data_IF_502147205330
#
_entry.id   IF_502147205330
#
_cell.length_a   1.000
_cell.length_b   1.000
_cell.length_c   1.000
_cell.angle_alpha   90.00
_cell.angle_beta   90.00
_cell.angle_gamma   90.00
#
_symmetry.space_group_name_H-M   'P 1'
#
loop_
_entity.id
_entity.type
_entity.pdbx_description
1 polymer ?
#
# COMPACT_ATOMS: atom_id res chain seq x y z
N UNK A 1 62.82 -42.59 -24.15
CA UNK A 1 62.88 -40.64 -23.96
C UNK A 1 61.44 -40.66 -25.55
N UNK A 2 60.50 -40.92 -24.65
CA UNK A 2 59.24 -40.20 -26.15
C UNK A 2 57.71 -40.51 -25.03
N UNK A 3 57.75 -41.00 -23.92
CA UNK A 3 56.28 -41.07 -23.38
C UNK A 3 55.72 -39.95 -23.04
N UNK A 4 56.47 -38.82 -22.40
CA UNK A 4 55.95 -37.42 -22.31
C UNK A 4 54.22 -36.93 -23.56
N UNK A 5 55.13 -36.96 -24.43
CA UNK A 5 54.13 -36.07 -25.83
C UNK A 5 53.28 -36.55 -26.51
N UNK A 6 53.18 -37.81 -26.36
CA UNK A 6 51.91 -38.73 -26.32
C UNK A 6 50.82 -38.13 -25.12
N UNK A 7 50.86 -38.38 -24.07
CA UNK A 7 49.89 -37.83 -23.21
C UNK A 7 49.86 -36.69 -23.24
N UNK A 8 50.22 -35.71 -23.63
CA UNK A 8 50.02 -34.05 -23.80
C UNK A 8 48.99 -33.84 -24.93
N UNK A 9 48.94 -34.60 -25.63
CA UNK A 9 48.43 -34.73 -27.22
C UNK A 9 47.28 -34.91 -27.10
N UNK A 10 47.16 -36.42 -25.88
CA UNK A 10 45.53 -36.84 -25.72
C UNK A 10 45.35 -35.69 -24.90
N UNK A 11 45.45 -35.47 -23.86
CA UNK A 11 44.86 -34.05 -22.99
C UNK A 11 44.53 -33.12 -23.90
N UNK A 12 45.11 -32.37 -24.72
CA UNK A 12 44.61 -31.67 -25.48
C UNK A 12 43.98 -31.94 -26.91
N UNK A 13 43.51 -32.87 -27.00
CA UNK A 13 42.52 -33.32 -28.01
C UNK A 13 41.24 -33.32 -26.74
N UNK A 14 41.49 -34.07 -25.81
CA UNK A 14 40.23 -34.09 -24.35
C UNK A 14 39.80 -32.54 -23.72
N UNK A 15 40.89 -31.37 -24.12
CA UNK A 15 40.72 -30.40 -23.92
C UNK A 15 39.61 -29.50 -24.98
N UNK A 16 39.82 -29.98 -26.18
CA UNK A 16 39.08 -29.68 -27.45
C UNK A 16 37.41 -29.90 -27.51
N UNK A 17 37.37 -31.39 -27.36
CA UNK A 17 36.58 -31.28 -27.41
C UNK A 17 35.28 -31.30 -26.21
N UNK A 18 35.27 -30.74 -24.98
CA UNK A 18 35.01 -29.85 -24.06
C UNK A 18 35.09 -28.15 -24.28
N UNK A 19 35.67 -27.56 -25.25
CA UNK A 19 35.09 -26.62 -25.89
C UNK A 19 34.01 -26.23 -26.53
N UNK A 20 32.62 -26.28 -25.78
CA UNK A 20 31.68 -25.99 -25.98
C UNK A 20 31.42 -24.73 -27.06
N UNK A 21 30.99 -24.50 -28.03
CA UNK A 21 30.89 -23.70 -29.19
C UNK A 21 30.07 -22.77 -28.61
N UNK A 22 30.01 -21.38 -28.65
CA UNK A 22 29.32 -20.32 -28.24
C UNK A 22 27.82 -20.98 -29.70
N UNK A 23 26.41 -21.12 -28.80
CA UNK A 23 25.66 -21.11 -29.76
C UNK A 23 25.71 -19.92 -29.76
N UNK A 24 25.81 -19.16 -31.28
CA UNK A 24 24.79 -17.91 -31.84
C UNK A 24 23.48 -18.26 -31.49
N UNK A 25 23.28 -17.52 -30.39
CA UNK A 25 21.29 -17.38 -29.67
C UNK A 25 21.26 -15.85 -30.75
N UNK A 26 21.20 -16.38 -32.13
CA UNK A 26 20.20 -15.46 -33.19
C UNK A 26 18.65 -15.32 -32.26
N UNK A 27 18.96 -14.05 -31.55
CA UNK A 27 17.66 -13.42 -30.95
C UNK A 27 16.79 -12.82 -32.18
N UNK A 28 15.53 -14.12 -32.31
CA UNK A 28 15.32 -13.47 -33.77
C UNK A 28 13.76 -12.19 -32.86
N UNK A 29 13.59 -11.13 -33.16
CA UNK A 29 12.58 -10.71 -32.65
C UNK A 29 11.69 -11.24 -32.62
N UNK A 30 10.31 -11.39 -31.90
CA UNK A 30 9.26 -11.71 -31.90
C UNK A 30 8.34 -10.80 -33.11
N UNK A 31 8.05 -11.36 -34.03
CA UNK A 31 7.43 -11.18 -35.44
C UNK A 31 5.63 -10.63 -34.55
N UNK A 32 5.64 -9.44 -35.03
CA UNK A 32 4.28 -8.42 -34.49
C UNK A 32 2.99 -9.07 -35.56
N UNK A 33 2.77 -10.53 -35.54
CA UNK A 33 1.34 -11.08 -35.95
C UNK A 33 0.76 -10.98 -35.09
N UNK A 34 0.68 -11.40 -34.14
CA UNK A 34 -0.65 -11.55 -32.78
C UNK A 34 -1.20 -10.32 -32.69
N UNK A 35 -0.53 -9.15 -32.67
CA UNK A 35 -1.07 -7.56 -32.03
C UNK A 35 -2.29 -7.31 -33.39
N UNK A 36 -1.78 -7.90 -34.05
CA UNK A 36 -2.68 -6.65 -35.83
C UNK A 36 -4.19 -7.64 -35.54
N UNK A 37 -4.44 -9.09 -35.47
CA UNK A 37 -5.21 -9.96 -34.96
C UNK A 37 -6.42 -9.40 -34.07
N UNK A 38 -5.78 -8.83 -32.67
CA UNK A 38 -6.57 -8.47 -31.49
C UNK A 38 -7.21 -7.01 -31.69
N UNK A 39 -6.34 -6.40 -32.89
CA UNK A 39 -7.14 -4.66 -33.39
C UNK A 39 -7.89 -5.21 -34.31
N UNK A 40 -7.82 -6.09 -35.00
CA UNK A 40 -8.75 -6.58 -36.32
C UNK A 40 -10.33 -6.90 -35.27
N UNK A 41 -9.84 -7.85 -34.14
CA UNK A 41 -10.83 -7.93 -33.60
C UNK A 41 -12.01 -7.08 -33.10
N UNK A 42 -11.12 -6.10 -32.48
CA UNK A 42 -11.63 -5.09 -31.61
C UNK A 42 -12.70 -3.93 -32.47
N UNK A 43 -12.01 -3.99 -33.61
CA UNK A 43 -12.34 -2.96 -34.56
C UNK A 43 -14.08 -3.78 -35.28
N UNK A 44 -13.96 -5.02 -35.70
CA UNK A 44 -14.70 -5.89 -35.76
C UNK A 44 -16.14 -5.87 -34.83
N UNK A 45 -16.05 -6.08 -33.53
CA UNK A 45 -16.45 -6.11 -32.47
C UNK A 45 -17.28 -4.15 -32.15
N UNK A 46 -16.30 -3.91 -32.73
CA UNK A 46 -16.84 -2.44 -32.43
C UNK A 46 -17.79 -1.99 -33.20
N UNK A 47 -17.79 -2.21 -35.02
CA UNK A 47 -18.58 -2.14 -36.06
C UNK A 47 -20.19 -3.19 -35.89
N UNK A 48 -19.95 -4.03 -34.96
CA UNK A 48 -21.20 -5.10 -34.66
C UNK A 48 -21.71 -4.52 -34.25
N UNK A 49 -21.64 -3.57 -32.71
CA UNK A 49 -21.99 -3.14 -31.91
C UNK A 49 -22.77 -1.99 -32.27
N UNK A 50 -21.90 -1.39 -33.47
CA UNK A 50 -22.24 0.30 -33.71
C UNK A 50 -23.26 -0.18 -34.77
N UNK A 51 -23.47 -1.13 -35.51
CA UNK A 51 -24.79 -1.56 -35.84
C UNK A 51 -25.67 -2.13 -35.34
N UNK A 52 -25.64 -2.84 -34.43
CA UNK A 52 -26.76 -3.21 -33.59
C UNK A 52 -27.54 -1.88 -32.68
N UNK A 53 -26.68 -1.12 -32.57
CA UNK A 53 -27.36 0.04 -31.60
C UNK A 53 -28.10 0.87 -32.90
N UNK A 54 -27.60 1.21 -34.23
CA UNK A 54 -28.44 1.62 -34.96
C UNK A 54 -29.49 1.16 -35.50
N UNK A 55 -29.68 -0.32 -35.31
CA UNK A 55 -30.76 -0.87 -35.62
C UNK A 55 -31.89 -1.02 -34.69
N UNK A 56 -31.33 -0.88 -33.54
CA UNK A 56 -32.01 -0.77 -31.95
C UNK A 56 -32.82 0.23 -31.64
N UNK A 57 -32.61 1.67 -32.22
CA UNK A 57 -33.43 3.26 -32.23
C UNK A 57 -33.02 3.68 -33.16
N UNK A 58 -33.67 4.06 -33.74
CA UNK A 58 -34.00 5.02 -35.05
C UNK A 58 -33.89 6.38 -34.62
N UNK A 59 -33.92 6.56 -33.39
CA UNK A 59 -33.64 8.13 -32.95
C UNK A 59 -31.81 8.51 -32.50
N UNK A 60 -31.42 7.81 -33.02
CA UNK A 60 -29.70 7.75 -32.30
C UNK A 60 -29.26 8.60 -33.40
N UNK A 61 -30.08 8.43 -34.75
CA UNK A 61 -29.02 9.48 -35.57
C UNK A 61 -29.42 10.63 -35.81
N UNK A 62 -30.29 11.55 -35.24
CA UNK A 62 -30.65 12.70 -34.87
C UNK A 62 -29.68 13.56 -33.65
N UNK A 63 -29.33 12.79 -32.83
CA UNK A 63 -28.25 13.71 -32.01
C UNK A 63 -26.66 13.31 -31.91
N UNK A 64 -26.39 12.10 -33.26
CA UNK A 64 -25.04 12.22 -33.66
C UNK A 64 -25.24 13.09 -34.48
N UNK A 65 -25.79 14.18 -35.63
CA UNK A 65 -25.82 14.85 -36.60
C UNK A 65 -25.65 16.47 -35.46
N UNK A 66 -26.59 16.55 -34.28
CA UNK A 66 -26.62 17.56 -34.06
C UNK A 66 -25.37 17.78 -32.38
N UNK A 67 -24.26 16.60 -32.99
CA UNK A 67 -23.17 16.93 -31.56
C UNK A 67 -22.38 16.77 -32.45
N UNK A 68 -22.17 16.63 -33.89
CA UNK A 68 -21.23 17.07 -34.79
C UNK A 68 -21.48 18.46 -35.52
N UNK A 69 -22.37 18.67 -35.42
CA UNK A 69 -22.69 20.34 -35.83
C UNK A 69 -21.86 21.30 -35.01
N UNK A 70 -22.35 20.69 -33.30
CA UNK A 70 -21.48 21.05 -32.35
C UNK A 70 -19.95 21.47 -32.41
N UNK A 71 -19.45 20.67 -32.81
CA UNK A 71 -18.26 20.12 -32.72
C UNK A 71 -17.57 21.12 -34.03
N UNK A 72 -18.00 21.22 -35.35
CA UNK A 72 -17.21 21.78 -36.42
C UNK A 72 -18.05 23.19 -36.87
N UNK A 73 -18.74 23.44 -36.15
CA UNK A 73 -19.29 25.59 -35.94
C UNK A 73 -18.40 26.31 -34.67
N UNK A 74 -17.04 26.61 -35.15
CA UNK A 74 -16.71 27.79 -34.58
C UNK A 74 -16.83 28.55 -35.67
N UNK A 75 -17.82 29.84 -35.46
CA UNK A 75 -17.61 31.42 -35.66
C UNK A 75 -19.00 31.85 -35.76
N UNK A 76 -18.92 32.74 -34.80
CA UNK A 76 -19.19 33.79 -34.84
C UNK A 76 -20.74 34.43 -36.21
N UNK A 77 -21.69 34.95 -35.20
CA UNK A 77 -22.13 35.83 -35.41
C UNK A 77 -23.07 37.07 -34.52
N UNK A 78 -23.13 38.27 -34.12
CA UNK A 78 -23.74 38.87 -33.68
C UNK A 78 -25.37 39.04 -34.40
N UNK A 79 -26.81 39.30 -33.74
CA UNK A 79 -27.63 39.95 -34.05
C UNK A 79 -28.49 40.29 -32.57
N UNK A 80 -28.90 41.38 -32.64
CA UNK A 80 -30.08 42.09 -31.66
C UNK A 80 -31.25 41.78 -31.99
N UNK A 81 -32.15 41.07 -30.86
CA UNK A 81 -33.16 41.24 -30.66
C UNK A 81 -34.16 41.17 -29.62
N UNK A 82 -34.70 42.75 -29.36
CA UNK A 82 -35.23 42.98 -28.25
C UNK A 82 -36.25 42.79 -27.83
N UNK A 83 -36.80 42.00 -26.36
CA UNK A 83 -38.50 41.94 -26.03
C UNK A 83 -38.22 42.74 -24.37
N UNK A 84 -38.74 43.85 -24.32
CA UNK A 84 -39.23 44.57 -23.00
C UNK A 84 -39.81 43.92 -21.96
N UNK A 85 -39.38 44.63 -20.94
CA UNK A 85 -39.75 44.01 -19.57
C UNK A 85 -40.72 44.85 -19.06
N UNK A 86 -42.24 44.75 -18.92
CA UNK A 86 -43.21 45.51 -18.36
C UNK A 86 -42.86 46.12 -16.83
N UNK A 87 -42.68 47.16 -17.15
CA UNK A 87 -42.40 48.42 -15.57
C UNK A 87 -44.00 48.18 -14.79
N UNK A 88 -43.79 47.93 -13.72
CA UNK A 88 -45.06 48.36 -13.14
C UNK A 88 -44.84 49.15 -11.96
N UNK A 89 -45.66 50.16 -12.42
CA UNK A 89 -45.65 51.95 -11.30
C UNK A 89 -46.20 51.77 -9.84
N UNK A 90 -45.25 52.31 -8.72
CA UNK A 90 -45.77 52.41 -7.95
C UNK A 90 -46.97 53.58 -7.66
N UNK A 91 -47.86 53.30 -6.78
CA UNK A 91 -48.19 54.48 -6.11
C UNK A 91 -48.23 55.02 -4.75
N UNK A 92 -47.50 55.94 -5.09
CA UNK A 92 -47.46 57.36 -4.29
C UNK A 92 -48.71 57.55 -3.55
N UNK A 93 -48.57 58.14 -2.22
CA UNK A 93 -49.36 58.52 -1.08
C UNK A 93 -50.57 58.23 0.16
N UNK A 94 -49.97 58.01 1.07
CA UNK A 94 -50.62 57.90 2.33
C UNK A 94 -50.33 58.25 3.22
N UNK A 95 -50.13 59.37 4.39
CA UNK A 95 -49.97 59.98 5.48
C UNK A 95 -49.29 59.21 6.79
N UNK A 96 -48.58 59.99 7.12
CA UNK A 96 -47.73 60.01 8.74
C UNK A 96 -48.88 59.82 9.78
N UNK A 97 -48.93 59.24 10.37
CA UNK A 97 -49.51 58.88 12.04
C UNK A 97 -48.38 58.59 12.92
N UNK A 98 -48.17 59.58 13.99
CA UNK A 98 -47.21 59.52 15.14
C UNK A 98 -47.59 58.60 16.31
N UNK A 99 -47.21 57.73 16.45
CA UNK A 99 -47.41 56.84 17.64
C UNK A 99 -45.72 56.68 17.99
N UNK A 100 -45.36 56.99 19.61
CA UNK A 100 -44.05 57.29 20.18
C UNK A 100 -43.66 55.46 20.25
N UNK A 101 -42.45 55.15 20.25
CA UNK A 101 -41.78 53.95 20.24
C UNK A 101 -41.79 53.79 21.59
N UNK A 102 -41.53 51.84 21.98
CA UNK A 102 -41.73 51.42 22.90
C UNK A 102 -40.29 50.91 22.74
N UNK A 103 -39.32 50.93 24.10
CA UNK A 103 -38.62 50.96 24.28
C UNK A 103 -37.84 49.79 24.00
N UNK A 104 -36.75 50.08 22.89
CA UNK A 104 -35.67 49.10 21.91
C UNK A 104 -34.71 48.15 23.18
N UNK A 105 -35.07 46.85 23.44
CA UNK A 105 -33.93 45.98 24.19
C UNK A 105 -33.35 45.65 23.17
N UNK A 106 -31.99 46.60 23.78
CA UNK A 106 -30.74 46.45 22.68
C UNK A 106 -30.63 44.74 22.74
N UNK A 107 -30.60 44.20 21.31
CA UNK A 107 -29.54 42.71 21.75
C UNK A 107 -28.47 42.54 22.11
N UNK A 108 -28.18 41.53 22.76
CA UNK A 108 -26.75 41.52 23.36
C UNK A 108 -26.10 41.08 22.54
N UNK A 109 -25.16 42.27 21.96
CA UNK A 109 -23.91 41.90 21.05
C UNK A 109 -23.48 41.13 21.43
N UNK A 110 -23.39 40.03 21.35
CA UNK A 110 -22.61 38.59 21.78
C UNK A 110 -21.50 39.16 20.80
N UNK A 111 -19.75 39.35 21.01
CA UNK A 111 -19.05 39.34 20.82
C UNK A 111 -19.04 39.10 19.24
N UNK A 112 -18.77 39.37 17.99
CA UNK A 112 -18.66 38.80 16.34
C UNK A 112 -17.78 37.47 16.74
N UNK A 113 -17.67 36.54 16.63
CA UNK A 113 -17.12 35.37 16.65
C UNK A 113 -17.39 34.95 15.37
N UNK A 114 -16.04 34.97 14.53
CA UNK A 114 -15.87 34.99 13.30
C UNK A 114 -16.09 33.47 12.98
N UNK A 115 -17.08 32.74 12.20
CA UNK A 115 -17.38 31.19 11.94
C UNK A 115 -16.90 31.20 10.54
N UNK A 116 -15.64 30.20 10.19
CA UNK A 116 -15.46 29.84 9.05
C UNK A 116 -16.06 28.54 8.82
N UNK A 117 -16.59 28.48 7.47
CA UNK A 117 -17.23 26.98 7.32
C UNK A 117 -16.63 26.67 6.15
N UNK A 118 -16.54 24.90 6.30
CA UNK A 118 -16.10 24.09 5.65
C UNK A 118 -16.84 23.28 4.81
N UNK A 119 -16.76 22.29 3.69
CA UNK A 119 -17.23 21.29 3.40
C UNK A 119 -16.52 19.85 3.07
N UNK A 120 -15.87 18.52 3.44
CA UNK A 120 -15.15 17.43 3.24
C UNK A 120 -16.13 15.98 3.37
N UNK A 121 -15.48 15.53 3.78
CA UNK A 121 -15.97 13.96 3.79
C UNK A 121 -15.22 13.43 4.87
N UNK A 122 -16.03 12.08 5.59
CA UNK A 122 -15.12 11.47 6.66
C UNK A 122 -14.17 10.37 5.60
N UNK A 123 -13.06 10.48 6.31
CA UNK A 123 -12.08 9.41 6.42
C UNK A 123 -11.43 8.71 6.98
N UNK A 124 -11.01 7.09 6.73
CA UNK A 124 -10.78 6.74 7.13
C UNK A 124 -9.01 6.77 6.92
N UNK A 125 -8.07 7.00 8.30
CA UNK A 125 -6.83 7.28 7.92
C UNK A 125 -5.94 6.17 7.30
N UNK A 126 -6.32 4.94 8.20
CA UNK A 126 -5.89 3.49 7.89
C UNK A 126 -7.08 2.87 7.26
N UNK A 127 -6.22 2.08 5.62
CA UNK A 127 -6.71 1.32 5.05
C UNK A 127 -5.92 0.69 4.81
N UNK A 128 -5.89 -0.56 4.64
CA UNK A 128 -4.78 -2.04 4.39
C UNK A 128 -5.67 -2.52 3.31
N UNK A 129 -4.97 -2.63 2.13
CA UNK A 129 -5.29 -3.79 1.10
C UNK A 129 -4.62 -4.86 1.21
N UNK A 130 -5.34 -6.45 1.17
CA UNK A 130 -4.60 -7.28 1.59
C UNK A 130 -4.53 -8.22 0.26
N UNK A 131 -3.08 -8.40 0.21
CA UNK A 131 -2.73 -9.27 -0.40
C UNK A 131 -2.54 -10.88 -0.52
N UNK A 132 -2.12 -11.71 -1.37
CA UNK A 132 -1.44 -13.23 -0.84
C UNK A 132 0.28 -13.21 -1.10
N UNK A 133 0.87 -13.63 0.15
CA UNK A 133 2.51 -13.43 -0.53
C UNK A 133 2.66 -14.30 -1.31
N UNK A 134 2.05 -15.64 -1.64
CA UNK A 134 2.68 -16.54 -2.73
C UNK A 134 1.07 -16.73 -3.40
N UNK A 135 1.55 -17.58 -4.48
CA UNK A 135 0.59 -18.11 -5.57
C UNK A 135 -0.03 -19.33 -4.69
N UNK A 136 -1.64 -19.26 -4.68
CA UNK A 136 -2.18 -20.42 -4.46
C UNK A 136 -3.57 -20.89 -4.58
N UNK A 137 -4.42 -21.58 -4.45
CA UNK A 137 -6.15 -22.05 -4.60
C UNK A 137 -6.15 -21.64 -3.32
N UNK A 138 -7.52 -20.77 -3.09
CA UNK A 138 -8.23 -20.53 -1.83
C UNK A 138 -8.86 -21.96 -1.56
N UNK A 139 -8.15 -22.21 -0.08
CA UNK A 139 -9.52 -23.55 0.33
C UNK A 139 -10.75 -22.86 1.09
N UNK A 140 -10.59 -21.70 2.05
CA UNK A 140 -11.68 -21.26 2.68
C UNK A 140 -10.99 -19.69 2.92
N UNK A 141 -11.93 -18.89 3.44
CA UNK A 141 -12.65 -17.71 3.30
C UNK A 141 -13.36 -17.56 4.30
N UNK A 142 -12.11 -17.25 5.78
CA UNK A 142 -12.99 -16.93 7.27
C UNK A 142 -14.01 -15.82 7.73
N UNK A 143 -14.11 -14.80 6.56
CA UNK A 143 -14.49 -13.54 6.91
C UNK A 143 -15.60 -12.93 5.81
N UNK A 144 -16.74 -12.10 5.95
CA UNK A 144 -17.51 -11.85 5.26
C UNK A 144 -17.58 -9.90 4.92
N UNK A 145 -17.72 -9.43 3.91
CA UNK A 145 -17.57 -7.86 3.44
C UNK A 145 -18.71 -7.68 4.77
N UNK A 146 -18.20 -6.55 5.67
CA UNK A 146 -18.95 -6.05 6.64
C UNK A 146 -18.21 -6.72 7.91
N UNK A 147 -17.94 -7.62 8.35
CA UNK A 147 -17.13 -8.21 9.34
C UNK A 147 -16.23 -7.03 10.08
N UNK A 148 -16.66 -7.12 11.40
CA UNK A 148 -14.89 -6.43 12.24
C UNK A 148 -14.14 -7.68 12.26
N UNK A 149 -12.59 -7.19 12.21
CA UNK A 149 -11.73 -8.00 12.49
C UNK A 149 -10.64 -7.43 12.92
N UNK A 150 -9.94 -8.28 14.03
CA UNK A 150 -8.88 -7.65 14.81
C UNK A 150 -6.99 -8.09 14.28
N UNK A 151 -6.69 -7.34 14.11
CA UNK A 151 -4.78 -7.56 13.63
C UNK A 151 -4.70 -8.85 14.37
N UNK A 152 -3.67 -10.01 13.15
CA UNK A 152 -3.68 -10.84 12.98
C UNK A 152 -4.64 -12.02 13.07
N UNK A 153 -5.88 -12.21 13.21
CA UNK A 153 -7.19 -12.70 12.77
C UNK A 153 -6.66 -13.41 11.34
N UNK A 154 -7.13 -14.74 10.92
CA UNK A 154 -7.08 -15.35 9.96
C UNK A 154 -8.52 -14.92 8.45
N UNK A 155 -8.13 -14.76 7.61
CA UNK A 155 -8.87 -13.95 7.07
C UNK A 155 -9.21 -15.10 6.05
N UNK A 156 -8.08 -15.63 5.07
CA UNK A 156 -8.05 -16.31 4.00
C UNK A 156 -6.82 -17.56 4.33
N UNK A 157 -7.51 -19.06 3.66
CA UNK A 157 -6.61 -19.90 3.69
C UNK A 157 -6.37 -20.22 2.30
N UNK A 158 -5.27 -20.22 1.58
CA UNK A 158 -4.52 -21.24 0.69
C UNK A 158 -4.22 -22.47 0.76
N UNK A 159 -4.14 -23.81 -0.31
CA UNK A 159 -3.55 -25.07 -0.24
C UNK A 159 -2.52 -25.04 0.24
N UNK A 160 -1.89 -25.73 1.37
CA UNK A 160 -0.95 -25.58 1.88
C UNK A 160 0.01 -27.04 1.84
N UNK A 161 -0.98 -28.06 1.14
CA UNK A 161 -0.39 -29.55 1.12
C UNK A 161 0.70 -29.49 0.46
N UNK A 162 1.21 -29.14 -0.96
CA UNK A 162 2.63 -29.34 -0.84
C UNK A 162 4.11 -28.63 -0.02
N UNK A 163 3.45 -27.12 0.52
CA UNK A 163 4.27 -26.89 1.17
C UNK A 163 4.16 -27.44 2.93
N UNK A 164 3.32 -28.21 3.28
CA UNK A 164 4.08 -28.97 4.44
C UNK A 164 4.33 -30.25 4.02
N UNK A 165 4.27 -30.90 2.80
CA UNK A 165 4.95 -32.08 2.93
C UNK A 165 6.51 -31.64 2.58
N UNK A 166 6.80 -30.31 2.17
CA UNK A 166 7.82 -29.74 2.08
C UNK A 166 8.66 -29.45 3.09
N UNK A 167 8.22 -28.62 4.35
CA UNK A 167 8.13 -28.44 5.62
C UNK A 167 8.47 -29.81 6.57
N UNK A 168 7.77 -30.84 5.99
CA UNK A 168 8.33 -32.45 6.65
C UNK A 168 9.65 -32.47 6.01
N UNK A 169 9.66 -32.64 4.60
CA UNK A 169 11.22 -33.09 3.98
C UNK A 169 12.25 -32.52 4.83
N UNK A 170 12.13 -30.99 5.04
CA UNK A 170 12.87 -30.10 5.85
C UNK A 170 13.26 -30.35 6.97
N UNK A 171 12.37 -30.91 7.90
CA UNK A 171 12.21 -31.51 9.59
C UNK A 171 13.63 -32.94 9.22
N UNK A 172 13.23 -34.15 8.23
CA UNK A 172 13.70 -35.16 7.98
C UNK A 172 15.54 -34.71 7.84
N UNK A 173 15.73 -33.57 6.28
CA UNK A 173 16.94 -33.08 6.46
C UNK A 173 17.85 -32.72 7.52
N UNK A 174 17.00 -32.09 7.94
CA UNK A 174 17.61 -31.54 9.36
C UNK A 174 18.32 -32.56 10.50
N UNK A 175 17.52 -33.55 10.59
CA UNK A 175 18.12 -35.03 11.52
C UNK A 175 18.87 -35.69 11.03
N UNK A 176 18.74 -35.72 10.10
CA UNK A 176 20.09 -36.62 9.37
C UNK A 176 21.38 -35.38 9.43
N UNK A 177 21.23 -34.00 9.24
CA UNK A 177 22.21 -33.79 9.69
C UNK A 177 22.85 -33.31 11.28
N UNK A 178 21.82 -33.67 11.99
CA UNK A 178 22.02 -33.11 13.27
C UNK A 178 22.55 -34.75 13.78
N UNK A 179 22.31 -36.15 12.99
CA UNK A 179 23.05 -37.38 13.40
C UNK A 179 24.64 -37.49 12.75
N UNK A 180 24.71 -36.68 11.42
CA UNK A 180 26.11 -36.46 10.91
C UNK A 180 26.96 -35.91 11.80
N UNK A 181 26.55 -35.03 12.46
CA UNK A 181 27.56 -33.99 12.94
C UNK A 181 27.52 -34.99 14.48
N UNK A 182 26.72 -35.59 14.69
CA UNK A 182 27.16 -36.84 16.27
C UNK A 182 28.45 -37.50 15.69
N UNK A 183 28.15 -38.76 14.48
CA UNK A 183 28.72 -39.16 14.30
C UNK A 183 30.13 -38.43 14.00
N UNK A 184 30.08 -37.08 13.57
CA UNK A 184 31.91 -36.59 13.44
C UNK A 184 32.18 -36.17 14.59
N UNK A 185 31.56 -35.84 16.06
CA UNK A 185 31.94 -35.22 17.10
C UNK A 185 32.77 -36.41 17.88
N UNK A 186 31.90 -37.86 17.58
CA UNK A 186 32.33 -39.12 17.92
C UNK A 186 33.79 -39.34 17.23
N UNK A 187 34.17 -38.92 15.95
CA UNK A 187 35.26 -39.21 15.04
C UNK A 187 35.96 -38.24 16.05
N UNK A 188 35.85 -37.31 16.22
CA UNK A 188 37.05 -36.14 16.79
C UNK A 188 37.36 -36.31 17.72
N UNK A 189 36.44 -36.70 19.09
CA UNK A 189 36.87 -37.15 20.49
C UNK A 189 38.05 -38.60 19.98
N UNK A 190 37.61 -39.53 19.48
CA UNK A 190 38.53 -40.76 19.54
C UNK A 190 40.14 -40.54 18.95
N UNK A 191 40.06 -39.09 17.39
CA UNK A 191 41.35 -38.50 17.30
C UNK A 191 42.02 -37.79 18.44
N UNK A 192 41.36 -36.96 18.84
CA UNK A 192 42.01 -36.12 20.62
C UNK A 192 42.00 -37.38 21.09
N UNK A 193 41.92 -38.17 21.76
CA UNK A 193 41.96 -38.75 22.51
C UNK A 193 43.54 -40.40 21.96
N UNK A 194 43.42 -40.44 21.08
CA UNK A 194 44.59 -40.70 19.81
C UNK A 194 46.07 -40.10 20.03
N UNK A 195 45.54 -38.13 19.99
CA UNK A 195 46.84 -37.46 20.04
C UNK A 195 47.49 -37.34 21.22
N UNK A 196 46.69 -37.37 22.35
CA UNK A 196 46.77 -37.17 23.50
C UNK A 196 47.82 -38.34 24.08
N UNK A 197 47.43 -39.90 23.64
CA UNK A 197 48.27 -40.87 24.05
C UNK A 197 49.24 -40.62 23.20
N UNK A 198 49.43 -40.17 21.87
CA UNK A 198 50.71 -40.24 21.32
C UNK A 198 51.62 -38.78 21.82
N UNK A 199 51.21 -37.77 22.28
CA UNK A 199 51.73 -36.65 22.89
C UNK A 199 52.33 -37.28 24.14
N UNK A 200 51.62 -38.33 24.98
CA UNK A 200 52.53 -38.64 26.62
C UNK A 200 53.39 -39.64 25.65
N UNK A 201 53.46 -40.23 24.79
CA UNK A 201 54.34 -41.30 24.72
C UNK A 201 55.87 -40.98 24.30
N UNK A 202 55.50 -39.40 23.01
CA UNK A 202 56.34 -39.18 22.40
C UNK A 202 57.13 -38.00 24.00
N UNK A 203 56.70 -37.94 24.97
CA UNK A 203 57.14 -37.26 26.31
C UNK A 203 58.34 -37.75 26.74
N UNK A 204 58.10 -39.39 26.44
CA UNK A 204 58.79 -40.21 26.68
C UNK A 204 59.53 -40.84 26.04
N UNK A 205 60.20 -40.58 25.00
CA UNK A 205 60.81 -40.86 23.62
C UNK A 205 60.74 -42.38 23.24
N UNK A 206 59.48 -42.87 23.64
CA UNK A 206 58.52 -43.77 22.99
C UNK A 206 57.59 -44.16 21.62
N UNK A 207 57.61 -43.26 20.88
CA UNK A 207 56.82 -43.22 19.59
C UNK A 207 58.14 -41.89 18.76
N UNK A 208 57.72 -41.94 17.51
CA UNK A 208 58.58 -41.44 16.44
C UNK A 208 57.65 -40.01 16.67
N UNK A 209 58.98 -39.15 15.65
CA UNK A 209 57.54 -37.86 15.59
C UNK A 209 56.87 -37.96 14.24
N UNK A 210 57.62 -38.71 13.02
CA UNK A 210 56.25 -39.20 12.23
C UNK A 210 55.33 -39.57 12.67
N UNK A 211 54.86 -40.88 13.32
CA UNK A 211 53.54 -40.66 14.79
C UNK A 211 52.99 -40.51 14.93
N UNK A 212 53.59 -39.12 15.64
CA UNK A 212 52.87 -38.19 16.51
C UNK A 212 52.36 -36.91 15.49
N UNK A 213 53.04 -36.82 14.09
CA UNK A 213 52.43 -35.97 13.36
C UNK A 213 51.54 -36.28 12.25
N UNK A 214 51.50 -37.37 12.27
CA UNK A 214 50.14 -38.20 11.77
C UNK A 214 49.13 -38.33 13.27
N UNK A 215 49.13 -38.27 14.07
CA UNK A 215 48.19 -38.20 14.84
C UNK A 215 47.58 -36.59 15.00
N UNK A 216 48.75 -35.98 15.01
CA UNK A 216 48.00 -34.66 15.19
C UNK A 216 47.31 -34.33 13.65
N UNK A 217 47.39 -34.47 12.66
CA UNK A 217 47.19 -34.49 11.28
C UNK A 217 45.75 -35.27 11.18
N UNK A 218 45.29 -36.43 11.81
CA UNK A 218 44.36 -37.24 12.10
C UNK A 218 43.16 -36.30 12.91
N UNK A 219 43.68 -35.42 13.90
CA UNK A 219 42.96 -35.35 14.90
C UNK A 219 42.05 -33.27 14.29
N UNK A 220 43.32 -32.59 13.56
CA UNK A 220 42.82 -31.55 12.66
C UNK A 220 41.78 -31.80 11.23
N UNK A 221 41.85 -33.17 10.69
CA UNK A 221 41.22 -33.47 9.73
C UNK A 221 39.48 -34.10 9.92
N UNK A 222 39.88 -34.44 11.73
CA UNK A 222 38.41 -34.32 12.12
C UNK A 222 37.81 -33.59 12.56
N UNK A 223 38.21 -32.75 13.18
CA UNK A 223 38.28 -30.89 13.45
C UNK A 223 37.39 -30.37 12.30
N UNK A 224 38.50 -30.46 11.29
CA UNK A 224 37.48 -29.39 10.04
C UNK A 224 36.66 -30.65 9.83
N UNK A 225 36.04 -31.47 9.64
CA UNK A 225 35.06 -32.74 9.03
C UNK A 225 34.03 -32.14 10.20
N UNK A 226 34.36 -32.27 11.85
CA UNK A 226 33.27 -31.58 12.39
C UNK A 226 32.85 -30.20 12.35
N UNK A 227 33.81 -29.52 12.02
CA UNK A 227 32.94 -28.28 11.90
C UNK A 227 32.01 -27.44 10.19
N UNK A 228 32.74 -28.70 9.54
CA UNK A 228 31.54 -28.94 8.18
C UNK A 228 30.00 -29.29 8.61
N UNK A 229 30.49 -30.34 9.17
CA UNK A 229 29.21 -31.01 9.36
C UNK A 229 28.24 -30.18 10.58
N UNK A 230 28.67 -29.36 11.55
CA UNK A 230 28.02 -28.13 11.85
C UNK A 230 27.65 -27.20 11.26
N UNK A 231 28.21 -26.91 10.13
CA UNK A 231 27.81 -25.60 8.75
C UNK A 231 26.63 -26.28 8.50
N UNK A 232 26.70 -27.74 7.92
CA UNK A 232 25.36 -28.69 7.10
C UNK A 232 24.26 -28.60 7.97
N UNK A 233 24.32 -28.49 9.19
CA UNK A 233 23.45 -28.38 10.02
C UNK A 233 22.70 -27.26 10.12
N UNK A 234 23.40 -25.94 10.92
CA UNK A 234 23.23 -24.68 10.06
C UNK A 234 21.84 -24.28 9.02
N UNK A 235 23.08 -25.05 8.07
CA UNK A 235 22.19 -24.56 6.82
C UNK A 235 20.35 -25.64 6.69
N UNK A 236 20.83 -27.06 7.39
CA UNK A 236 19.61 -27.50 7.49
C UNK A 236 18.57 -26.68 8.69
N UNK A 237 18.79 -25.86 8.92
CA UNK A 237 17.67 -25.28 9.94
C UNK A 237 17.29 -24.20 9.32
N UNK A 238 18.20 -23.70 8.52
CA UNK A 238 17.58 -22.64 7.21
C UNK A 238 16.55 -22.57 6.91
N UNK A 239 16.56 -23.88 6.24
CA UNK A 239 15.97 -24.90 5.12
C UNK A 239 14.77 -24.85 5.86
N UNK A 240 14.76 -25.12 7.58
CA UNK A 240 13.35 -25.53 7.58
C UNK A 240 12.41 -23.91 8.04
N UNK A 241 12.89 -23.78 8.46
CA UNK A 241 13.01 -21.68 8.37
C UNK A 241 12.15 -21.52 7.36
N UNK A 242 12.52 -21.70 6.69
CA UNK A 242 12.40 -21.26 5.21
C UNK A 242 10.63 -21.96 4.60
N UNK A 243 11.13 -23.17 4.83
CA UNK A 243 10.02 -23.95 4.46
C UNK A 243 8.42 -23.68 5.24
N UNK A 244 8.76 -23.42 6.80
CA UNK A 244 7.94 -23.13 7.79
C UNK A 244 7.16 -21.63 7.55
N UNK A 245 8.10 -20.95 7.02
CA UNK A 245 7.56 -19.47 6.41
C UNK A 245 6.96 -19.17 4.97
N UNK A 246 6.70 -20.31 4.48
CA UNK A 246 6.36 -20.12 3.14
C UNK A 246 5.05 -21.24 3.54
N UNK A 247 4.90 -22.10 4.41
CA UNK A 247 3.88 -22.63 4.98
C UNK A 247 2.69 -21.59 5.61
N UNK A 248 3.42 -20.78 6.51
CA UNK A 248 2.47 -20.08 7.31
C UNK A 248 2.11 -18.69 6.70
N UNK A 249 2.88 -18.38 5.68
CA UNK A 249 2.38 -17.36 4.84
C UNK A 249 1.28 -17.59 3.69
N UNK A 250 0.97 -19.16 3.35
CA UNK A 250 -0.61 -19.38 2.59
C UNK A 250 -1.75 -19.12 3.96
N UNK A 251 -1.10 -18.64 4.87
CA UNK A 251 -2.67 -18.54 5.95
C UNK A 251 -2.88 -16.76 6.04
N UNK A 252 -3.54 -16.05 5.39
CA UNK A 252 -3.54 -14.91 5.10
C UNK A 252 -4.40 -14.33 6.12
N UNK A 253 -3.73 -12.92 6.78
CA UNK A 253 -3.91 -12.51 8.48
C UNK A 253 -4.41 -11.14 7.79
N UNK A 254 -5.10 -10.51 8.88
CA UNK A 254 -5.18 -9.02 8.33
C UNK A 254 -3.77 -8.40 9.76
N UNK A 255 -3.80 -7.73 8.75
CA UNK A 255 -2.29 -6.46 9.08
C UNK A 255 -2.72 -5.42 10.43
N UNK A 256 -4.08 -5.34 10.40
CA UNK A 256 -4.61 -4.05 10.90
C UNK A 256 -5.69 -4.49 11.31
N UNK A 257 -6.44 -4.72 12.39
CA UNK A 257 -7.84 -4.15 13.00
C UNK A 257 -8.79 -3.40 12.44
N UNK A 258 -10.19 -3.63 11.83
CA UNK A 258 -11.04 -2.51 11.49
C UNK A 258 -11.88 -3.28 10.83
N UNK A 259 -12.61 -2.88 10.08
CA UNK A 259 -14.04 -3.54 9.28
C UNK A 259 -13.35 -4.26 7.90
N UNK A 260 -13.75 -4.99 7.34
CA UNK A 260 -13.80 -5.81 5.77
C UNK A 260 -14.81 -4.80 5.12
N UNK A 261 -13.76 -3.90 3.81
CA UNK A 261 -15.04 -3.34 3.18
C UNK A 261 -15.19 -3.74 2.41
N UNK A 262 -14.11 -4.58 1.82
CA UNK A 262 -13.96 -4.99 0.46
C UNK A 262 -13.84 -6.70 0.45
N UNK A 263 -14.13 -7.64 -0.30
CA UNK A 263 -13.97 -8.65 -0.21
C UNK A 263 -14.16 -9.19 -1.74
N UNK A 264 -13.03 -9.66 -2.17
CA UNK A 264 -13.11 -10.58 -4.03
C UNK A 264 -12.54 -11.60 -3.70
N UNK A 265 -11.94 -12.27 -2.90
CA UNK A 265 -11.34 -13.73 -2.82
C UNK A 265 -12.59 -14.33 -2.24
N UNK A 266 -12.70 -15.71 -3.05
CA UNK A 266 -13.91 -16.50 -3.58
C UNK A 266 -13.06 -18.07 -3.25
N UNK A 267 -14.06 -18.87 -2.60
CA UNK A 267 -13.18 -20.27 -1.99
C UNK A 267 -13.21 -20.98 -3.98
N UNK A 268 -12.02 -21.24 -3.99
CA UNK A 268 -11.70 -22.22 -5.32
C UNK A 268 -10.96 -21.55 -6.78
N UNK A 269 -10.96 -19.91 -6.47
CA UNK A 269 -10.24 -19.15 -6.94
C UNK A 269 -8.68 -19.42 -6.68
N UNK A 270 -7.91 -18.96 -7.65
CA UNK A 270 -6.04 -19.04 -7.95
C UNK A 270 -5.68 -17.88 -7.74
N UNK A 271 -4.90 -17.82 -6.70
CA UNK A 271 -4.78 -15.91 -6.32
C UNK A 271 -2.62 -16.21 -6.86
N UNK A 272 -2.64 -14.90 -7.48
CA UNK A 272 -1.44 -14.52 -7.88
C UNK A 272 -0.35 -14.22 -6.73
N UNK A 273 0.73 -14.42 -6.58
CA UNK A 273 1.81 -13.65 -5.90
C UNK A 273 1.84 -12.45 -5.51
N UNK A 274 2.15 -11.96 -4.46
CA UNK A 274 2.06 -10.44 -4.19
C UNK A 274 2.78 -9.22 -5.05
N UNK A 275 3.86 -9.69 -5.81
CA UNK A 275 4.25 -8.98 -6.66
C UNK A 275 3.12 -8.87 -8.16
N UNK A 276 2.58 -9.87 -8.68
CA UNK A 276 1.64 -9.83 -9.60
C UNK A 276 0.31 -9.46 -9.49
N UNK A 277 0.21 -9.88 -8.54
CA UNK A 277 -1.72 -9.13 -7.56
C UNK A 277 -1.29 -7.50 -7.86
N UNK A 278 -0.44 -7.07 -7.05
CA UNK A 278 0.08 -5.56 -7.22
C UNK A 278 0.06 -5.13 -8.75
N UNK A 279 0.72 -5.32 -9.56
CA UNK A 279 0.76 -5.34 -10.91
C UNK A 279 -0.77 -5.08 -11.61
N UNK A 280 -1.47 -6.08 -11.62
CA UNK A 280 -2.54 -6.74 -11.59
C UNK A 280 -4.22 -5.80 -11.14
N UNK A 281 -3.64 -5.04 -9.82
CA UNK A 281 -4.26 -4.49 -9.00
C UNK A 281 -5.63 -6.02 -8.77
N UNK A 282 -5.12 -6.64 -8.42
CA UNK A 282 -5.71 -7.89 -7.83
C UNK A 282 -6.07 -7.83 -5.89
N UNK A 283 -6.65 -7.95 -5.58
CA UNK A 283 -6.36 -7.23 -4.13
C UNK A 283 -7.18 -8.91 -3.74
N UNK A 284 -7.15 -9.19 -2.30
CA UNK A 284 -7.79 -10.45 -2.08
C UNK A 284 -9.54 -9.70 -1.04
N UNK A 285 -9.29 -8.48 -0.39
CA UNK A 285 -10.10 -8.11 0.35
C UNK A 285 -9.37 -6.59 1.00
N UNK A 286 -10.02 -5.37 1.41
CA UNK A 286 -9.71 -4.20 1.68
C UNK A 286 -10.22 -4.62 3.30
N UNK A 287 -9.31 -3.44 4.30
CA UNK A 287 -9.96 -3.58 5.82
C UNK A 287 -9.47 -2.04 6.13
N UNK A 288 -10.37 -1.40 6.74
CA UNK A 288 -10.65 0.06 7.07
C UNK A 288 -10.67 -0.16 8.28
N UNK A 289 -10.09 0.60 8.87
CA UNK A 289 -9.95 1.21 10.20
C UNK A 289 -11.37 2.19 10.48
N UNK A 290 -12.16 2.06 11.42
CA UNK A 290 -13.81 2.23 11.43
C UNK A 290 -13.55 2.96 12.86
N UNK A 291 -12.63 2.92 13.35
CA UNK A 291 -12.47 3.53 14.65
C UNK A 291 -11.96 4.47 15.19
N UNK A 292 -10.99 4.96 14.00
CA UNK A 292 -10.38 6.35 13.97
C UNK A 292 -10.75 7.12 13.00
N UNK A 293 -11.65 7.44 12.74
CA UNK A 293 -12.40 8.10 11.36
C UNK A 293 -12.30 9.68 11.61
N UNK A 294 -11.93 10.28 10.78
CA UNK A 294 -10.96 11.35 10.76
C UNK A 294 -12.43 12.71 9.65
N UNK A 295 -12.42 14.05 9.66
CA UNK A 295 -12.62 14.86 8.53
C UNK A 295 -11.35 15.74 7.83
N UNK A 296 -11.63 14.81 6.30
CA UNK A 296 -10.77 15.61 5.71
C UNK A 296 -12.26 17.44 4.71
N UNK A 297 -11.68 18.04 5.37
CA UNK A 297 -12.65 19.11 5.11
C UNK A 297 -11.79 19.96 4.44
N UNK A 298 -12.39 21.08 2.94
CA UNK A 298 -12.06 21.92 2.14
C UNK A 298 -12.37 23.39 2.81
N UNK A 299 -11.48 24.62 3.22
CA UNK A 299 -11.64 25.48 3.32
C UNK A 299 -11.24 26.66 2.98
N UNK A 300 -11.61 27.57 2.44
CA UNK A 300 -11.64 28.26 1.30
C UNK A 300 -9.78 29.42 2.28
N UNK A 301 -9.01 29.39 0.97
CA UNK A 301 -7.85 30.35 1.39
C UNK A 301 -7.41 31.47 2.14
N UNK A 302 -8.75 32.28 1.85
CA UNK A 302 -8.98 33.88 2.27
C UNK A 302 -8.96 33.27 3.91
N UNK A 303 -9.38 32.35 4.46
CA UNK A 303 -9.48 32.07 6.31
C UNK A 303 -7.78 31.64 6.64
N UNK A 304 -7.33 31.18 5.65
CA UNK A 304 -5.64 30.68 6.43
C UNK A 304 -5.22 31.30 7.14
N UNK A 305 -5.03 32.23 7.51
CA UNK A 305 -4.30 33.32 8.67
C UNK A 305 -4.94 32.90 10.18
N UNK A 306 -6.01 32.56 10.22
CA UNK A 306 -7.19 31.93 11.04
C UNK A 306 -6.95 30.31 11.66
N UNK A 307 -6.33 29.74 10.87
CA UNK A 307 -6.35 28.56 11.04
C UNK A 307 -5.57 27.97 11.57
N UNK A 308 -5.47 27.33 12.56
CA UNK A 308 -4.62 26.73 13.26
C UNK A 308 -4.75 25.19 14.12
N UNK A 309 -3.74 24.26 13.96
CA UNK A 309 -4.44 23.04 15.13
C UNK A 309 -4.79 23.17 16.64
N UNK A 310 -6.08 22.78 16.83
CA UNK A 310 -6.31 22.96 18.09
C UNK A 310 -7.57 23.32 18.19
N UNK A 311 -7.78 24.17 16.94
CA UNK A 311 -9.10 25.07 16.63
C UNK A 311 -10.07 23.96 17.15
N UNK A 312 -11.25 24.45 17.75
CA UNK A 312 -12.35 24.07 17.68
C UNK A 312 -13.55 23.98 16.93
N UNK A 313 -14.42 23.04 16.79
CA UNK A 313 -15.79 23.47 15.93
C UNK A 313 -16.42 22.05 16.35
N UNK A 314 -17.84 22.31 14.93
CA UNK A 314 -18.71 21.27 15.18
C UNK A 314 -19.00 20.87 13.63
N UNK A 315 -19.52 20.04 13.28
CA UNK A 315 -19.44 19.06 12.45
C UNK A 315 -21.08 18.73 12.37
N UNK A 316 -21.75 18.55 11.16
CA UNK A 316 -22.70 17.91 10.68
C UNK A 316 -22.15 16.78 9.66
N UNK A 317 -23.00 15.74 9.28
CA UNK A 317 -23.07 14.75 8.94
C UNK A 317 -23.98 14.97 7.53
N UNK A 318 -24.05 14.89 6.25
CA UNK A 318 -25.27 14.79 5.50
C UNK A 318 -26.80 13.85 5.81
N UNK A 319 -25.80 12.45 6.39
CA UNK A 319 -26.82 11.19 6.84
C UNK A 319 -27.05 11.51 8.26
N UNK A 320 -26.70 12.52 8.61
CA UNK A 320 -27.41 12.79 9.86
C UNK A 320 -27.50 14.85 10.31
N UNK A 321 -28.20 15.31 9.92
CA UNK A 321 -28.29 16.26 9.78
C UNK A 321 -28.25 16.79 11.29
N UNK A 322 -29.60 16.03 12.04
CA UNK A 322 -30.01 16.70 13.22
C UNK A 322 -29.05 16.42 14.74
N UNK A 323 -27.78 15.54 14.32
CA UNK A 323 -26.82 15.58 15.03
C UNK A 323 -25.62 15.64 14.80
N UNK A 324 -25.07 17.43 14.99
CA UNK A 324 -23.79 18.47 15.29
C UNK A 324 -23.56 17.33 16.39
N UNK A 325 -22.16 17.31 16.29
CA UNK A 325 -21.18 16.89 17.25
C UNK A 325 -19.30 17.69 17.17
N UNK A 326 -18.82 17.91 18.11
CA UNK A 326 -17.51 18.35 18.00
C UNK A 326 -16.44 17.95 17.43
N UNK A 327 -15.84 18.90 16.90
CA UNK A 327 -14.81 18.68 16.02
C UNK A 327 -13.61 19.35 16.25
N UNK A 328 -12.06 18.94 15.93
CA UNK A 328 -10.72 19.76 16.34
C UNK A 328 -9.88 19.60 15.26
N UNK A 329 -9.20 20.37 14.85
CA UNK A 329 -8.83 20.96 13.96
C UNK A 329 -7.19 20.01 14.13
N UNK A 330 -6.87 18.87 13.63
CA UNK A 330 -5.78 17.87 14.21
C UNK A 330 -4.53 18.26 13.33
N UNK A 331 -5.09 18.67 12.28
CA UNK A 331 -3.47 18.92 11.21
C UNK A 331 -3.97 19.72 9.67
N UNK A 332 -3.57 20.69 9.35
CA UNK A 332 -3.94 21.60 8.29
C UNK A 332 -2.93 20.58 7.14
N UNK A 333 -3.18 20.49 6.05
CA UNK A 333 -2.32 20.40 4.59
C UNK A 333 -1.65 21.27 4.36
N UNK A 334 -0.60 20.83 4.20
CA UNK A 334 0.82 21.82 3.81
C UNK A 334 0.49 22.49 2.14
N UNK A 335 -0.58 21.81 1.69
CA UNK A 335 -0.42 22.54 -0.07
C UNK A 335 -1.92 22.74 -0.05
N UNK A 336 -2.20 23.79 -0.80
CA UNK A 336 -3.56 24.04 -1.12
C UNK A 336 -3.69 24.24 -2.95
N UNK A 337 -4.99 23.52 -2.93
CA UNK A 337 -5.40 23.44 -3.91
C UNK A 337 -5.76 24.63 -5.30
N UNK A 338 -4.57 24.61 -5.64
CA UNK A 338 -4.83 25.52 -6.38
C UNK A 338 -6.34 26.03 -7.46
N UNK A 339 -6.54 24.86 -8.06
CA UNK A 339 -7.90 24.95 -8.89
C UNK A 339 -8.95 25.03 -7.75
N UNK A 340 -9.31 24.74 -6.40
CA UNK A 340 -10.62 24.97 -5.61
C UNK A 340 -9.85 26.16 -4.82
N UNK A 341 -8.86 26.77 -4.80
CA UNK A 341 -8.73 28.18 -3.86
C UNK A 341 -8.62 27.88 -2.76
N UNK A 342 -8.48 26.07 -2.22
CA UNK A 342 -8.95 25.60 -0.49
C UNK A 342 -7.69 25.32 0.07
N UNK A 343 -7.61 25.33 1.16
CA UNK A 343 -6.79 23.83 1.57
C UNK A 343 -7.59 23.17 2.82
N UNK A 344 -7.07 22.05 2.08
CA UNK A 344 -7.78 20.74 3.11
C UNK A 344 -7.46 21.27 4.96
N UNK A 345 -8.36 20.40 5.72
CA UNK A 345 -8.13 20.67 7.16
C UNK A 345 -7.97 19.20 7.70
N UNK A 346 -7.62 18.47 8.39
CA UNK A 346 -8.29 17.08 9.03
C UNK A 346 -8.69 17.40 10.02
N UNK A 347 -9.97 17.06 10.49
CA UNK A 347 -10.56 16.91 11.79
C UNK A 347 -10.59 16.34 12.47
N UNK A 348 -10.61 15.56 13.94
CA UNK A 348 -10.77 14.87 14.67
C UNK A 348 -12.09 14.79 15.23
N UNK A 349 -12.98 14.12 15.00
CA UNK A 349 -14.65 13.80 15.90
C UNK A 349 -13.91 13.93 17.27
N UNK A 350 -14.87 14.31 18.47
CA UNK A 350 -14.82 14.48 19.70
C UNK A 350 -15.66 12.89 20.34
N UNK A 351 -17.07 13.33 19.32
CA UNK A 351 -17.93 12.16 19.80
C UNK A 351 -18.98 12.05 18.31
N UNK A 352 -18.63 11.27 18.13
CA UNK A 352 -18.83 11.25 16.66
C UNK A 352 -20.04 10.34 16.85
N UNK A 353 -21.32 10.65 15.96
CA UNK A 353 -22.92 9.73 15.92
C UNK A 353 -22.57 8.06 15.21
N UNK A 354 -23.40 7.36 16.13
CA UNK A 354 -22.71 5.73 15.92
C UNK A 354 -23.68 5.78 14.65
N UNK A 355 -22.86 4.92 13.46
CA UNK A 355 -23.35 4.41 11.99
C UNK A 355 -22.26 5.92 11.43
N UNK A 356 -21.35 6.76 11.73
CA UNK A 356 -20.44 7.13 10.69
C UNK A 356 -19.96 6.44 10.10
N UNK A 357 -19.66 6.62 8.95
CA UNK A 357 -18.57 5.91 7.66
C UNK A 357 -17.94 6.45 7.13
N UNK A 358 -16.72 5.79 6.42
CA UNK A 358 -15.93 6.49 5.30
C UNK A 358 -17.03 7.01 4.10
N UNK A 359 -16.36 7.93 3.49
CA UNK A 359 -17.06 8.62 2.20
C UNK A 359 -18.56 9.53 2.31
N UNK A 360 -18.83 9.62 3.58
CA UNK A 360 -19.90 10.29 4.44
C UNK A 360 -19.33 11.59 3.77
N UNK A 361 -20.56 12.59 3.93
CA UNK A 361 -20.11 14.06 3.13
C UNK A 361 -20.53 15.19 4.74
N UNK A 362 -19.82 16.02 5.29
CA UNK A 362 -19.31 16.93 6.21
C UNK A 362 -20.04 18.32 6.01
N UNK A 363 -20.06 18.63 6.89
CA UNK A 363 -20.27 20.14 6.93
C UNK A 363 -19.77 20.62 7.97
N UNK A 364 -18.65 21.71 7.75
CA UNK A 364 -17.99 21.54 9.46
C UNK A 364 -18.40 23.00 9.64
N UNK A 365 -18.25 23.88 10.62
CA UNK A 365 -17.91 25.22 11.25
C UNK A 365 -17.29 25.36 12.48
N UNK A 366 -15.77 26.30 12.09
CA UNK A 366 -14.98 26.37 12.83
C UNK A 366 -15.56 28.07 13.62
N UNK A 367 -14.96 27.77 14.97
CA UNK A 367 -15.56 29.66 16.01
C UNK A 367 -14.28 29.44 16.00
N UNK A 368 -13.50 30.91 15.13
CA UNK A 368 -12.06 31.94 15.76
C UNK A 368 -12.90 32.35 16.79
N UNK A 369 -12.42 32.16 18.01
CA UNK A 369 -12.58 32.92 19.17
C UNK A 369 -11.59 34.27 19.16
N UNK A 370 -11.37 35.29 19.35
CA UNK A 370 -10.90 36.54 19.74
C UNK A 370 -10.07 36.32 21.06
N UNK A 371 -8.70 35.49 20.09
CA UNK A 371 -7.12 35.12 21.25
C UNK A 371 -6.28 35.89 20.92
N UNK A 372 -5.73 36.64 21.68
CA UNK A 372 -4.57 37.09 21.45
C UNK A 372 -3.76 38.38 20.21
N UNK A 373 -4.10 39.34 20.51
CA UNK A 373 -3.23 40.22 19.03
C UNK A 373 -2.20 39.44 18.57
N UNK A 374 -1.81 39.56 17.67
CA UNK A 374 -0.40 39.58 16.89
C UNK A 374 0.27 40.53 17.59
N UNK A 375 1.53 40.37 18.17
CA UNK A 375 2.59 41.44 18.48
C UNK A 375 2.63 41.72 17.47
N UNK A 376 1.92 43.56 17.34
CA UNK A 376 2.25 43.82 16.26
C UNK A 376 4.04 44.33 16.57
N UNK A 377 4.91 44.29 15.97
CA UNK A 377 6.08 44.94 15.74
C UNK A 377 6.13 45.94 15.58
N UNK A 378 5.85 47.11 16.55
CA UNK A 378 6.39 48.33 16.50
C UNK A 378 7.94 48.68 16.33
N UNK A 379 8.44 48.75 15.03
CA UNK A 379 9.57 49.49 14.52
C UNK A 379 9.47 50.22 15.27
N UNK A 380 10.63 50.82 16.21
CA UNK A 380 10.91 51.86 16.58
C UNK A 380 11.58 52.96 15.95
N UNK A 381 11.12 53.89 15.50
CA UNK A 381 11.69 55.17 14.52
C UNK A 381 13.26 55.28 14.67
N UNK A 382 13.83 54.96 16.42
CA UNK A 382 15.24 55.92 16.53
C UNK A 382 16.27 55.43 16.17
N UNK A 383 16.40 54.81 15.03
CA UNK A 383 18.16 54.54 15.16
C UNK A 383 18.38 54.51 13.33
N UNK A 384 18.07 55.98 12.99
CA UNK A 384 18.47 56.82 11.79
C UNK A 384 19.48 57.94 12.11
N UNK A 385 20.00 57.66 13.01
CA UNK A 385 21.21 58.87 13.26
C UNK A 385 22.33 58.53 14.05
N UNK A 386 23.27 57.60 13.23
CA UNK A 386 24.80 58.08 13.64
C UNK A 386 25.42 56.72 12.86
N UNK A 387 26.00 57.10 11.47
CA UNK A 387 26.63 56.77 11.59
C UNK A 387 27.05 56.70 10.05
#
# INVERSE_FOLDING_TARGET
MNTTSEHERHLAARLRSLSIEPADFEIEPPEPRAQRRVSAMLALAGAVSLAAALLYRPDALERIETALARFMGGDAVLSAGGAALPVTTLPEDAAIDDATPPGIVAPNRGTPSREITGSGYVVAPDIATVFSKYEGRIVAVEVEAGDPVVAGQVLVRLDDTGTRFALRGAYIAGRAAELALEARNITLAQARSSLDRAERLAGRDAMSAEALEAARTTFDTAGNAAAQARQDLEKAKLDIDRAREQMEALTVRAPISGTVTRLDAHVGDTVLSREDSVRENESLLAITDTASLVIDADVAEVNMALLHPGLEGEAVLDGFPDKPFAVEVARIAPVISKEKGTVTLRLSPSSPPPGMRPAMAARIRLVVGEEAGVPVFRGDPADRASR
#
